data_IF_190762274861
#
_entry.id   IF_190762274861
#
_cell.length_a   1.000
_cell.length_b   1.000
_cell.length_c   1.000
_cell.angle_alpha   90.00
_cell.angle_beta   90.00
_cell.angle_gamma   90.00
#
_symmetry.space_group_name_H-M   'P 1'
#
loop_
_entity.id
_entity.type
_entity.pdbx_description
1 polymer ?
#
# COMPACT_ATOMS: atom_id res chain seq x y z
N UNK A 1 3.84 7.56 12.77
CA UNK A 1 4.81 7.40 11.78
C UNK A 1 4.91 6.43 10.76
N UNK A 2 4.29 7.05 9.41
CA UNK A 2 3.69 6.08 8.34
C UNK A 2 5.28 6.36 7.26
N UNK A 3 5.43 4.99 7.51
CA UNK A 3 6.49 4.69 6.33
C UNK A 3 6.33 4.68 4.67
N UNK A 4 7.22 4.19 4.08
CA UNK A 4 6.82 4.17 2.68
C UNK A 4 5.76 3.83 2.05
N UNK A 5 4.46 3.28 3.02
CA UNK A 5 3.82 2.55 2.96
C UNK A 5 2.69 3.51 2.81
N UNK A 6 2.40 4.36 3.80
CA UNK A 6 1.56 5.47 3.59
C UNK A 6 1.90 6.31 2.76
N UNK A 7 2.78 6.60 1.90
CA UNK A 7 3.02 7.73 1.06
C UNK A 7 2.33 6.63 -0.42
N UNK A 8 1.92 5.82 -0.26
CA UNK A 8 1.66 4.91 -1.44
C UNK A 8 -0.12 5.08 -1.13
N UNK A 9 -0.35 4.58 -0.03
CA UNK A 9 -2.05 5.28 0.39
C UNK A 9 -2.40 6.78 -0.21
N UNK A 10 -1.45 7.60 0.65
CA UNK A 10 -1.90 9.31 0.09
C UNK A 10 -1.72 9.53 -0.59
N UNK A 11 -0.53 8.88 -2.01
CA UNK A 11 -0.50 9.19 -3.13
C UNK A 11 -2.25 8.81 -4.19
N UNK A 12 -2.65 7.38 -3.56
CA UNK A 12 -3.65 6.63 -4.07
C UNK A 12 -5.09 7.86 -3.70
N UNK A 13 -5.20 8.06 -2.40
CA UNK A 13 -6.32 9.01 -1.93
C UNK A 13 -6.01 10.16 -2.48
N UNK A 14 -5.28 11.10 -2.56
CA UNK A 14 -4.58 11.78 -3.76
C UNK A 14 -5.07 12.04 -5.34
N UNK A 15 -5.48 10.96 -6.19
CA UNK A 15 -5.40 10.55 -7.37
C UNK A 15 -4.11 10.39 -8.12
N UNK A 16 -3.31 10.38 -7.18
CA UNK A 16 -1.72 10.70 -8.60
C UNK A 16 -1.27 8.73 -9.29
N UNK A 17 -1.68 8.11 -7.93
CA UNK A 17 -1.79 6.73 -8.24
C UNK A 17 -3.31 5.92 -8.75
N UNK A 18 -3.31 4.82 -9.90
CA UNK A 18 -4.81 4.08 -9.73
C UNK A 18 -5.25 2.77 -8.92
N UNK A 19 -3.73 2.40 -8.37
CA UNK A 19 -3.89 1.10 -7.21
C UNK A 19 -2.57 0.88 -6.91
N UNK A 20 -2.68 0.60 -5.38
CA UNK A 20 -1.52 0.21 -4.30
C UNK A 20 -0.93 -1.00 -4.44
N UNK A 21 -1.63 -1.87 -5.20
CA UNK A 21 -1.43 -3.37 -5.18
C UNK A 21 0.21 -3.21 -5.89
N UNK A 22 0.00 -2.73 -7.45
CA UNK A 22 1.38 -3.30 -8.37
C UNK A 22 2.35 -2.43 -7.73
N UNK A 23 2.13 -1.67 -6.52
CA UNK A 23 3.94 -0.75 -6.12
C UNK A 23 3.98 -1.02 -5.00
N UNK A 24 2.99 -2.18 -4.22
CA UNK A 24 2.92 -2.65 -2.99
C UNK A 24 4.05 -4.15 -2.97
N UNK A 25 3.22 -4.72 -4.46
CA UNK A 25 4.29 -5.86 -4.59
C UNK A 25 5.89 -5.32 -5.54
N UNK A 26 5.85 -4.77 -6.07
CA UNK A 26 7.16 -4.38 -6.24
C UNK A 26 8.03 -3.98 -5.35
N UNK A 27 7.38 -3.19 -4.40
CA UNK A 27 8.29 -3.22 -2.84
C UNK A 27 8.46 -4.23 -2.10
N UNK A 28 7.61 -5.38 -1.92
CA UNK A 28 7.80 -6.64 -1.72
C UNK A 28 9.39 -7.35 -2.52
N UNK A 29 8.63 -7.23 -3.98
CA UNK A 29 9.58 -7.65 -4.90
C UNK A 29 11.65 -6.83 -4.51
N UNK A 30 11.45 -5.65 -4.35
CA UNK A 30 12.26 -4.95 -4.26
C UNK A 30 12.69 -5.73 -2.06
N UNK A 31 12.44 -6.72 -1.94
CA UNK A 31 12.84 -6.77 -0.24
C UNK A 31 12.20 -5.78 0.70
N UNK A 32 11.55 -5.35 0.33
CA UNK A 32 10.57 -4.44 1.64
C UNK A 32 9.47 -5.62 1.86
N UNK A 33 10.19 -5.95 3.49
CA UNK A 33 9.39 -6.87 3.89
C UNK A 33 8.28 -6.20 4.81
N UNK A 34 7.02 -6.69 3.99
CA UNK A 34 5.96 -5.67 4.94
C UNK A 34 5.22 -7.76 5.38
N UNK A 35 4.74 -6.71 6.80
CA UNK A 35 3.92 -7.95 7.56
C UNK A 35 2.75 -8.46 6.63
N UNK A 36 2.15 -9.40 6.76
CA UNK A 36 0.82 -9.64 6.13
C UNK A 36 -0.66 -9.00 6.84
N UNK A 37 -0.56 -8.58 7.97
CA UNK A 37 -1.77 -7.66 8.52
C UNK A 37 -1.46 -6.41 8.29
N UNK A 38 0.00 -5.61 7.89
CA UNK A 38 0.75 -4.38 7.65
C UNK A 38 0.15 -4.25 5.97
N UNK A 39 0.00 -5.27 4.90
CA UNK A 39 -0.41 -5.43 4.15
C UNK A 39 -1.62 -4.99 3.80
N UNK A 40 -2.55 -6.27 4.67
CA UNK A 40 -4.01 -5.61 4.69
C UNK A 40 -4.44 -4.34 5.07
N UNK A 41 -3.78 -3.90 6.27
CA UNK A 41 -4.41 -2.38 6.43
C UNK A 41 -4.29 -1.32 5.43
N UNK A 42 -2.49 -1.65 4.96
CA UNK A 42 -2.53 -0.58 3.94
C UNK A 42 -3.44 -1.11 2.59
N UNK A 43 -3.83 -2.19 1.93
CA UNK A 43 -4.84 -2.24 1.54
C UNK A 43 -6.52 -1.92 1.32
N UNK A 44 -6.55 -1.68 3.09
CA UNK A 44 -7.84 -1.44 3.29
C UNK A 44 -8.06 0.43 3.77
N UNK A 45 -6.55 0.62 3.89
CA UNK A 45 -6.47 2.32 3.72
C UNK A 45 -6.68 2.92 2.36
N UNK A 46 -5.99 1.96 1.21
CA UNK A 46 -6.16 2.65 0.38
C UNK A 46 -7.77 1.77 -1.17
N UNK A 47 -8.43 1.73 -0.11
CA UNK A 47 -9.52 1.30 -0.88
C UNK A 47 -9.82 0.03 -1.60
N UNK A 48 -8.70 -0.81 -1.67
CA UNK A 48 -8.34 -2.07 -2.14
C UNK A 48 -9.05 -3.44 -1.43
N UNK A 49 -8.80 -3.29 0.03
CA UNK A 49 -9.85 -4.68 0.34
C UNK A 49 -10.98 -4.42 1.44
N UNK A 50 -12.58 -4.89 0.25
CA UNK A 50 -13.67 -5.05 1.22
C UNK A 50 -13.06 -6.40 2.16
N UNK A 51 -13.85 -6.39 3.28
CA UNK A 51 -13.76 -6.69 4.33
C UNK A 51 -13.75 -8.58 3.86
#
# INVERSE_FOLDING_TARGET
>A
MTGTLGLLIDAKRAGLIPAVTPYLDRLVALRFRVAPPTRAAVLKLADELPE
#
